data_IF_967232339580
#
_entry.id   IF_967232339580
#
_cell.length_a   1.000
_cell.length_b   1.000
_cell.length_c   1.000
_cell.angle_alpha   90.00
_cell.angle_beta   90.00
_cell.angle_gamma   90.00
#
_symmetry.space_group_name_H-M   'P 1'
#
loop_
_entity.id
_entity.type
_entity.pdbx_description
1 polymer ?
#
# COMPACT_ATOMS: atom_id res chain seq x y z
N UNK A 1 -10.94 20.96 19.51
CA UNK A 1 -10.56 20.71 17.60
C UNK A 1 -9.72 19.38 17.88
N UNK A 2 -10.40 18.23 18.63
CA UNK A 2 -9.42 17.09 18.68
C UNK A 2 -9.72 16.24 17.47
N UNK A 3 -10.78 16.66 16.42
CA UNK A 3 -10.92 15.75 14.76
C UNK A 3 -10.18 16.21 14.06
N UNK A 4 -9.55 17.28 14.43
CA UNK A 4 -8.42 17.89 13.30
C UNK A 4 -7.12 17.03 13.56
N UNK A 5 -6.88 16.77 15.23
CA UNK A 5 -5.60 16.01 15.57
C UNK A 5 -6.02 14.67 14.81
N UNK A 6 -7.04 13.91 14.71
CA UNK A 6 -7.31 12.67 13.90
C UNK A 6 -7.19 12.40 12.94
N UNK A 7 -7.46 14.08 12.11
CA UNK A 7 -7.43 13.23 10.94
C UNK A 7 -6.07 13.92 10.40
N UNK A 8 -5.42 14.63 10.96
CA UNK A 8 -3.56 14.59 11.03
C UNK A 8 -3.12 13.49 10.85
N UNK A 9 -3.12 12.65 12.42
CA UNK A 9 -2.71 11.51 12.43
C UNK A 9 -2.95 9.84 11.28
N UNK A 10 -4.47 10.33 10.53
CA UNK A 10 -4.62 9.45 9.55
C UNK A 10 -4.24 9.40 8.32
N UNK A 11 -3.91 11.16 8.32
CA UNK A 11 -3.06 11.80 6.90
C UNK A 11 -1.66 11.04 6.90
N UNK A 12 -0.99 11.02 8.00
CA UNK A 12 0.33 10.44 8.36
C UNK A 12 0.68 9.31 7.79
N UNK A 13 -0.42 8.51 8.50
CA UNK A 13 -0.41 6.95 8.04
C UNK A 13 -0.43 6.60 6.74
N UNK A 14 -1.01 7.05 6.02
CA UNK A 14 -1.61 6.93 4.64
C UNK A 14 -0.38 7.95 3.58
N UNK A 15 0.24 8.50 3.73
CA UNK A 15 1.63 9.00 3.69
C UNK A 15 3.12 8.08 3.84
N UNK A 16 2.82 7.62 4.93
CA UNK A 16 4.01 6.73 5.21
C UNK A 16 3.95 5.60 4.28
N UNK A 17 2.33 4.63 4.34
CA UNK A 17 2.10 3.66 3.59
C UNK A 17 2.35 3.53 2.21
N UNK A 18 1.72 4.89 1.98
CA UNK A 18 2.55 4.92 0.44
C UNK A 18 3.57 5.37 -0.17
N UNK A 19 4.34 6.00 0.99
CA UNK A 19 5.71 6.10 0.44
C UNK A 19 6.65 4.80 0.32
N UNK A 20 6.15 3.88 1.19
CA UNK A 20 6.36 2.48 1.50
C UNK A 20 6.21 2.15 0.31
N UNK A 21 4.62 1.95 -0.44
CA UNK A 21 4.48 1.59 -1.75
C UNK A 21 5.15 1.68 -2.69
N UNK A 22 5.75 3.61 -2.66
CA UNK A 22 6.66 3.70 -3.68
C UNK A 22 8.07 3.22 -3.74
N UNK A 23 8.54 3.32 -2.43
CA UNK A 23 10.09 2.55 -2.33
C UNK A 23 10.09 1.34 -2.72
N UNK A 24 8.80 0.70 -2.62
CA UNK A 24 9.25 -0.75 -3.13
C UNK A 24 8.28 -1.46 -4.40
N UNK A 25 8.10 -0.55 -5.20
CA UNK A 25 7.82 -1.21 -5.98
C UNK A 25 8.51 -1.43 -6.68
N UNK A 26 8.73 -2.48 -7.83
CA UNK A 26 9.53 -3.63 -8.65
C UNK A 26 10.77 -4.38 -8.09
N UNK A 27 11.09 -4.42 -6.88
CA UNK A 27 11.72 -5.39 -5.90
C UNK A 27 10.83 -5.85 -4.63
N UNK A 28 10.01 -6.36 -4.53
CA UNK A 28 9.50 -6.79 -3.26
C UNK A 28 10.02 -8.26 -3.29
N UNK A 29 10.37 -9.27 -2.41
CA UNK A 29 10.70 -10.42 -2.84
C UNK A 29 8.94 -11.25 -2.76
N UNK A 30 8.78 -11.77 -3.63
CA UNK A 30 7.40 -12.17 -3.95
C UNK A 30 6.64 -12.22 -5.23
N UNK A 31 7.22 -11.04 -6.06
CA UNK A 31 6.77 -10.28 -6.89
C UNK A 31 7.34 -11.76 -7.83
N UNK A 32 6.63 -12.33 -8.45
CA UNK A 32 6.92 -13.66 -9.41
C UNK A 32 7.57 -13.01 -11.17
N UNK A 33 8.46 -12.70 -11.02
CA UNK A 33 8.82 -12.22 -12.25
C UNK A 33 9.86 -13.41 -13.24
N UNK A 34 8.75 -13.91 -13.85
CA UNK A 34 9.28 -15.01 -15.16
C UNK A 34 10.02 -13.84 -16.24
N UNK A 35 10.95 -14.57 -16.25
CA UNK A 35 11.74 -14.06 -17.52
C UNK A 35 12.56 -15.02 -18.65
N UNK A 36 11.60 -15.23 -19.72
CA UNK A 36 12.12 -16.18 -20.53
C UNK A 36 12.32 -15.09 -21.86
N UNK A 37 13.55 -15.87 -23.09
CA UNK A 37 13.71 -14.94 -24.17
C UNK A 37 13.55 -14.39 -24.71
N UNK A 38 12.56 -14.08 -24.87
CA UNK A 38 11.73 -12.73 -25.60
C UNK A 38 10.15 -12.72 -24.63
N UNK A 39 10.25 -12.67 -23.73
CA UNK A 39 8.94 -12.79 -22.30
C UNK A 39 8.90 -12.57 -21.39
N UNK A 40 8.58 -11.44 -20.72
CA UNK A 40 9.04 -11.12 -19.42
C UNK A 40 7.48 -10.61 -18.62
N UNK A 41 6.83 -11.86 -17.94
CA UNK A 41 5.71 -11.80 -17.49
C UNK A 41 6.29 -11.23 -15.52
N UNK A 42 5.32 -10.57 -15.07
CA UNK A 42 5.56 -9.71 -14.17
C UNK A 42 4.29 -9.85 -13.46
N UNK A 43 4.17 -10.74 -11.66
CA UNK A 43 2.78 -10.68 -11.31
C UNK A 43 2.99 -10.73 -9.34
N UNK A 44 2.58 -9.33 -9.61
CA UNK A 44 2.89 -8.28 -8.24
C UNK A 44 1.84 -8.89 -6.99
N UNK A 45 1.79 -10.18 -6.75
CA UNK A 45 1.31 -10.32 -5.92
C UNK A 45 1.23 -9.75 -4.61
N UNK A 46 2.68 -9.63 -4.01
CA UNK A 46 2.82 -8.76 -2.48
C UNK A 46 2.04 -7.12 -2.55
N UNK A 47 2.52 -6.84 -3.62
CA UNK A 47 1.97 -5.10 -3.61
C UNK A 47 0.44 -5.46 -3.84
N UNK A 48 -0.16 -6.49 -4.23
CA UNK A 48 -1.40 -6.34 -4.67
C UNK A 48 -2.36 -6.42 -3.75
N UNK A 49 -1.71 -7.11 -2.24
CA UNK A 49 -2.10 -7.68 -0.74
C UNK A 49 -1.73 -6.54 -0.28
N UNK A 50 -0.67 -5.93 -0.16
CA UNK A 50 -0.15 -4.38 0.45
C UNK A 50 -1.24 -3.72 0.03
N UNK A 51 -1.10 -3.06 -0.89
CA UNK A 51 -2.29 -2.18 -1.46
C UNK A 51 -3.74 -2.74 -0.51
N UNK A 52 -4.58 -3.51 -0.80
CA UNK A 52 -5.18 -4.20 -0.17
C UNK A 52 -5.88 -4.09 1.40
N UNK A 53 -4.23 -4.42 2.24
CA UNK A 53 -4.65 -4.16 3.70
C UNK A 53 -4.64 -2.84 3.79
N UNK A 54 -3.70 -2.27 3.26
CA UNK A 54 -3.85 -0.32 3.50
C UNK A 54 -4.75 0.31 3.26
N UNK A 55 -5.80 -0.15 2.25
CA UNK A 55 -6.93 0.63 1.81
C UNK A 55 -8.14 0.44 2.96
N UNK A 56 -7.56 -1.19 3.55
CA UNK A 56 -8.77 -1.54 4.13
C UNK A 56 -8.78 -0.87 5.79
N UNK A 57 -7.28 -0.83 6.28
CA UNK A 57 -6.58 -0.18 7.56
C UNK A 57 -7.35 1.61 6.62
N UNK A 58 -7.14 2.08 5.82
CA UNK A 58 -7.80 3.45 5.41
C UNK A 58 -9.39 3.64 5.84
N UNK A 59 -10.08 2.40 5.11
CA UNK A 59 -11.77 2.20 5.08
C UNK A 59 -12.35 2.19 6.57
N UNK A 60 -11.54 1.55 7.09
CA UNK A 60 -11.95 0.94 9.12
C UNK A 60 -11.63 2.00 9.55
N UNK A 61 -10.32 3.17 9.53
CA UNK A 61 -10.23 4.29 10.44
C UNK A 61 -10.99 5.31 9.97
N UNK A 62 -11.46 5.59 8.78
CA UNK A 62 -12.49 6.55 7.93
C UNK A 62 -13.91 6.01 8.71
N UNK A 63 -13.87 4.80 8.23
CA UNK A 63 -15.56 4.46 8.78
C UNK A 63 -16.01 4.53 10.57
N UNK A 64 -14.72 4.21 11.46
CA UNK A 64 -14.53 5.11 12.72
C UNK A 64 -14.51 5.90 13.13
N UNK A 65 -14.00 6.87 12.86
CA UNK A 65 -13.64 8.07 13.13
C UNK A 65 -14.81 8.83 12.27
N UNK A 66 -15.07 9.15 11.36
CA UNK A 66 -16.29 9.95 10.74
C UNK A 66 -17.51 8.92 10.63
#
# INVERSE_FOLDING_TARGET
MPDIGRLLIGLGIVLILFGLFVFYIGKLPGDIVIKKENFTFYFPITTSILISLILSIIFYLFSKFF
#
